data_IF_862314361573
#
_entry.id   IF_862314361573
#
_cell.length_a   1.000
_cell.length_b   1.000
_cell.length_c   1.000
_cell.angle_alpha   90.00
_cell.angle_beta   90.00
_cell.angle_gamma   90.00
#
_symmetry.space_group_name_H-M   'P 1'
#
loop_
_entity.id
_entity.type
_entity.pdbx_description
1 polymer ?
#
# COMPACT_ATOMS: atom_id res chain seq x y z
N UNK A 1 -8.89 -24.19 -15.14
CA UNK A 1 -8.82 -23.16 -14.97
C UNK A 1 -8.03 -22.63 -13.46
N UNK A 2 -7.10 -21.61 -13.80
CA UNK A 2 -6.29 -20.94 -13.25
C UNK A 2 -6.47 -19.62 -12.53
N UNK A 3 -7.26 -19.91 -11.04
CA UNK A 3 -7.37 -18.66 -10.59
C UNK A 3 -6.46 -17.72 -10.39
N UNK A 4 -7.32 -16.67 -11.23
CA UNK A 4 -6.12 -15.32 -11.34
C UNK A 4 -6.40 -14.78 -9.52
N UNK A 5 -5.26 -14.83 -8.81
CA UNK A 5 -5.06 -14.51 -7.94
C UNK A 5 -5.00 -13.31 -7.89
N UNK A 6 -5.87 -12.51 -7.92
CA UNK A 6 -6.46 -10.59 -7.83
C UNK A 6 -5.14 -10.33 -7.23
N UNK A 7 -4.29 -9.68 -7.53
CA UNK A 7 -2.55 -9.11 -6.41
C UNK A 7 -3.15 -7.92 -6.40
N UNK A 8 -3.37 -7.67 -5.14
CA UNK A 8 -3.78 -6.12 -5.08
C UNK A 8 -2.98 -4.91 -5.97
N UNK A 9 -3.36 -4.50 -7.04
CA UNK A 9 -3.08 -3.71 -7.77
C UNK A 9 -2.97 -2.17 -7.37
N UNK A 10 -1.85 -1.68 -6.88
CA UNK A 10 -1.03 -0.73 -6.33
C UNK A 10 -1.28 0.46 -7.37
N UNK A 11 -2.25 1.42 -7.41
CA UNK A 11 -1.87 2.61 -8.37
C UNK A 11 -0.62 3.10 -8.76
N UNK A 12 -0.31 3.79 -9.68
CA UNK A 12 1.01 4.06 -10.37
C UNK A 12 1.43 5.04 -9.57
N UNK A 13 0.87 6.09 -9.03
CA UNK A 13 1.36 6.74 -8.26
C UNK A 13 1.56 6.61 -6.50
N UNK A 14 1.19 5.53 -6.21
CA UNK A 14 0.93 4.70 -5.13
C UNK A 14 2.70 4.16 -4.74
N UNK A 15 2.79 2.97 -5.98
CA UNK A 15 4.21 2.33 -6.14
C UNK A 15 5.58 3.47 -5.62
N UNK A 16 5.85 4.54 -5.52
CA UNK A 16 6.52 4.63 -4.84
C UNK A 16 6.78 4.81 -3.42
N UNK A 17 5.42 4.14 -2.43
CA UNK A 17 5.42 4.20 -1.31
C UNK A 17 4.49 3.02 -0.89
N UNK A 18 4.02 2.19 -1.78
CA UNK A 18 3.77 1.10 -1.44
C UNK A 18 4.64 0.15 -2.09
N UNK A 19 4.76 -0.80 -2.14
CA UNK A 19 5.13 -2.48 -2.38
C UNK A 19 4.67 -3.29 -2.18
N UNK A 20 4.34 -4.59 -2.84
CA UNK A 20 3.91 -5.40 -2.57
C UNK A 20 4.80 -6.86 -2.49
N UNK A 21 4.93 -7.49 -1.40
CA UNK A 21 5.88 -8.25 -0.95
C UNK A 21 4.98 -9.51 -0.56
N UNK A 22 5.67 -10.80 -1.03
CA UNK A 22 5.18 -11.98 -0.55
C UNK A 22 5.49 -12.65 0.70
N UNK A 23 4.77 -12.70 1.73
CA UNK A 23 5.75 -13.56 2.93
C UNK A 23 4.93 -14.87 2.28
N UNK A 24 6.20 -15.75 2.06
CA UNK A 24 5.11 -17.64 2.01
C UNK A 24 4.62 -17.40 0.49
N UNK A 25 3.55 -17.89 0.52
CA UNK A 25 2.59 -17.42 -0.08
C UNK A 25 1.01 -16.29 -0.59
N UNK A 26 1.06 -15.80 0.41
CA UNK A 26 0.38 -14.48 0.97
C UNK A 26 0.98 -13.18 0.56
N UNK A 27 0.49 -12.80 -0.41
CA UNK A 27 0.79 -11.06 -0.48
C UNK A 27 0.26 -10.23 0.38
N UNK A 28 1.60 -9.14 0.65
CA UNK A 28 0.99 -8.06 1.61
C UNK A 28 1.48 -6.93 0.70
N UNK A 29 0.81 -5.38 1.22
CA UNK A 29 1.55 -4.30 0.92
C UNK A 29 2.12 -3.52 2.08
N UNK A 30 3.44 -3.40 1.68
CA UNK A 30 4.44 -3.05 2.77
C UNK A 30 4.61 -1.45 2.34
N UNK A 31 4.62 -0.21 3.27
CA UNK A 31 4.70 0.69 3.21
C UNK A 31 6.04 1.67 3.55
N UNK A 32 6.54 1.83 2.22
CA UNK A 32 8.20 1.97 1.92
C UNK A 32 8.27 3.84 1.97
N UNK A 33 6.99 4.67 3.24
CA UNK A 33 7.22 5.95 3.28
C UNK A 33 8.39 6.54 3.95
N UNK A 34 9.46 6.75 3.35
CA UNK A 34 10.60 7.25 4.11
C UNK A 34 10.53 8.96 4.69
N UNK A 35 9.99 8.97 6.26
CA UNK A 35 9.92 10.42 6.74
C UNK A 35 10.60 11.01 6.67
N UNK A 36 10.97 12.17 7.38
CA UNK A 36 12.22 13.12 7.07
C UNK A 36 12.88 12.91 8.29
N UNK A 37 12.83 11.66 8.76
CA UNK A 37 14.37 11.26 9.69
C UNK A 37 14.88 9.98 9.02
N UNK A 38 14.39 10.02 7.60
CA UNK A 38 15.13 9.03 7.07
C UNK A 38 14.75 7.81 7.60
N UNK A 39 13.90 7.60 8.19
CA UNK A 39 13.42 6.16 8.26
C UNK A 39 12.24 5.72 7.94
N UNK A 40 12.41 4.36 7.17
CA UNK A 40 10.80 3.71 6.62
C UNK A 40 10.19 3.53 7.59
N UNK A 41 8.88 3.63 6.97
CA UNK A 41 7.91 2.91 8.09
C UNK A 41 7.81 1.36 7.93
N UNK A 42 8.04 0.26 7.23
CA UNK A 42 8.00 -0.64 7.15
C UNK A 42 6.73 -1.25 7.27
N UNK A 43 5.64 -0.77 7.19
CA UNK A 43 4.45 -1.37 8.10
C UNK A 43 4.17 -2.46 7.01
N UNK A 44 3.43 -3.21 7.29
CA UNK A 44 2.49 -4.71 6.42
C UNK A 44 1.03 -4.22 6.60
N UNK A 45 0.17 -4.55 5.22
CA UNK A 45 -0.92 -4.27 5.24
C UNK A 45 -1.76 -5.27 4.64
N UNK A 46 -2.72 -5.89 4.49
CA UNK A 46 -3.73 -7.64 3.59
C UNK A 46 -4.26 -6.10 2.57
N UNK A 47 -4.45 -5.37 2.51
CA UNK A 47 -5.34 -4.55 2.05
C UNK A 47 -5.11 -3.08 1.52
N UNK A 48 -5.33 -2.58 0.13
CA UNK A 48 -4.98 -1.10 -0.18
C UNK A 48 -5.36 -0.21 0.46
N UNK A 49 -6.63 -0.56 1.05
CA UNK A 49 -7.41 0.88 1.94
C UNK A 49 -7.14 0.95 3.36
N UNK A 50 -6.00 -0.03 3.85
CA UNK A 50 -5.67 0.37 5.52
C UNK A 50 -4.61 1.12 5.02
N UNK A 51 -3.76 0.51 4.17
CA UNK A 51 -2.41 0.85 3.33
C UNK A 51 -2.20 2.24 3.56
N UNK A 52 -3.47 3.02 2.53
CA UNK A 52 -3.39 3.86 2.21
C UNK A 52 -4.44 4.70 3.39
N UNK A 53 -5.34 4.30 3.99
CA UNK A 53 -5.27 5.02 5.33
C UNK A 53 -4.31 5.40 6.22
N UNK A 54 -3.22 4.68 6.30
CA UNK A 54 -1.64 4.60 7.10
C UNK A 54 -1.20 5.62 6.20
N UNK A 55 -1.23 5.93 5.11
CA UNK A 55 -0.20 6.71 4.27
C UNK A 55 -0.88 7.87 4.65
N UNK A 56 -1.85 8.25 4.86
CA UNK A 56 -2.61 9.57 5.25
C UNK A 56 -2.05 9.90 6.06
N UNK A 57 -1.73 9.39 7.84
CA UNK A 57 -0.92 9.56 8.81
C UNK A 57 0.50 10.11 8.83
N UNK A 58 1.38 9.11 7.35
CA UNK A 58 2.60 9.96 7.00
C UNK A 58 2.02 11.66 6.44
N UNK A 59 1.29 11.58 5.58
CA UNK A 59 0.92 12.79 4.54
C UNK A 59 -0.26 12.44 3.97
N UNK A 60 -0.99 13.84 4.37
CA UNK A 60 -2.04 14.05 4.43
C UNK A 60 -2.69 14.22 2.39
N UNK A 61 -1.70 14.01 1.40
CA UNK A 61 -2.00 14.35 0.45
C UNK A 61 -2.39 12.90 -0.68
N UNK A 62 -2.45 11.84 0.61
CA UNK A 62 -2.61 10.68 0.28
C UNK A 62 -4.10 10.40 0.67
N UNK A 63 -5.03 11.18 1.65
CA UNK A 63 -6.33 10.81 1.46
C UNK A 63 -6.97 11.08 0.08
N UNK A 64 -6.77 11.39 -0.86
CA UNK A 64 -7.09 11.48 -2.04
C UNK A 64 -7.56 10.40 -2.80
N UNK A 65 -6.81 9.17 -2.42
CA UNK A 65 -6.51 7.77 -2.83
C UNK A 65 -7.86 7.20 -2.28
N UNK A 66 -7.91 7.21 -1.29
CA UNK A 66 -8.85 6.33 -0.36
C UNK A 66 -10.19 6.50 -1.33
N UNK A 67 -11.05 7.41 -2.01
CA UNK A 67 -12.02 8.04 -2.64
C UNK A 67 -11.72 7.03 -3.85
N UNK A 68 -10.63 6.85 -4.27
CA UNK A 68 -10.01 5.93 -5.57
C UNK A 68 -10.52 4.17 -5.65
N UNK A 69 -10.75 3.93 -3.89
CA UNK A 69 -10.52 2.39 -3.79
C UNK A 69 -12.30 2.04 -3.31
N UNK A 70 -13.10 3.12 -3.03
CA UNK A 70 -14.19 2.95 -2.73
C UNK A 70 -15.28 2.87 -3.95
N UNK A 71 -14.99 2.33 -4.67
CA UNK A 71 -16.35 2.34 -6.16
C UNK A 71 -15.80 1.06 -6.44
#
# INVERSE_FOLDING_TARGET
MGGELRVPEIPAELKPVLEIVYEGNAPHIKCKYRGKDGKECGALFFSLSDAIRHLVIHDSKYRRFLSLINT
#
